data_IF_537599041314
#
_entry.id   IF_537599041314
#
_cell.length_a   1.000
_cell.length_b   1.000
_cell.length_c   1.000
_cell.angle_alpha   90.00
_cell.angle_beta   90.00
_cell.angle_gamma   90.00
#
_symmetry.space_group_name_H-M   'P 1'
#
loop_
_entity.id
_entity.type
_entity.pdbx_description
1 polymer ?
#
# COMPACT_ATOMS: atom_id res chain seq x y z
N UNK A 1 -16.04 -7.06 -21.04
CA UNK A 1 -17.48 -7.59 -20.18
C UNK A 1 -17.08 -8.86 -19.13
N UNK A 2 -15.42 -9.63 -19.52
CA UNK A 2 -15.50 -10.43 -18.53
C UNK A 2 -14.64 -9.68 -17.17
N UNK A 3 -13.94 -8.57 -16.90
CA UNK A 3 -13.63 -7.84 -16.43
C UNK A 3 -14.65 -7.35 -15.29
N UNK A 4 -15.42 -6.45 -15.75
CA UNK A 4 -16.64 -6.05 -14.82
C UNK A 4 -17.14 -7.55 -14.52
N UNK A 5 -17.27 -8.16 -14.71
CA UNK A 5 -17.91 -9.62 -14.33
C UNK A 5 -17.11 -10.15 -12.95
N UNK A 6 -16.23 -10.09 -13.36
CA UNK A 6 -14.85 -10.49 -11.90
C UNK A 6 -14.98 -9.17 -10.97
N UNK A 7 -15.15 -7.89 -11.48
CA UNK A 7 -14.60 -7.21 -10.29
C UNK A 7 -16.35 -7.49 -9.42
N UNK A 8 -17.02 -6.83 -9.79
CA UNK A 8 -18.70 -7.46 -9.65
C UNK A 8 -18.60 -8.11 -8.62
N UNK A 9 -18.23 -9.93 -9.09
CA UNK A 9 -17.75 -11.22 -8.05
C UNK A 9 -16.79 -10.92 -7.00
N UNK A 10 -15.74 -10.27 -7.36
CA UNK A 10 -14.94 -10.17 -6.03
C UNK A 10 -15.51 -9.12 -4.99
N UNK A 11 -16.43 -7.96 -5.60
CA UNK A 11 -17.10 -7.25 -4.44
C UNK A 11 -17.78 -7.86 -3.47
N UNK A 12 -18.55 -8.63 -4.38
CA UNK A 12 -19.51 -9.56 -3.31
C UNK A 12 -19.11 -10.64 -3.12
N UNK A 13 -17.54 -10.99 -3.19
CA UNK A 13 -16.98 -12.70 -2.50
C UNK A 13 -16.23 -11.52 -1.09
N UNK A 14 -16.36 -10.57 -0.92
CA UNK A 14 -15.57 -9.66 0.04
C UNK A 14 -17.08 -9.22 0.56
N UNK A 15 -17.73 -8.75 0.23
CA UNK A 15 -18.96 -8.37 1.14
C UNK A 15 -19.55 -9.37 2.31
N UNK A 16 -19.58 -10.70 1.44
CA UNK A 16 -19.89 -11.77 2.37
C UNK A 16 -18.79 -12.54 2.92
N UNK A 17 -17.74 -12.11 2.98
CA UNK A 17 -16.63 -12.61 4.34
C UNK A 17 -16.67 -11.59 5.32
N UNK A 18 -17.06 -10.52 4.91
CA UNK A 18 -16.79 -9.23 5.98
C UNK A 18 -17.93 -9.72 6.73
N UNK A 19 -19.28 -9.85 6.06
CA UNK A 19 -20.28 -10.57 6.63
C UNK A 19 -20.38 -11.67 7.96
N UNK A 20 -19.67 -12.73 7.34
CA UNK A 20 -19.65 -13.85 7.68
C UNK A 20 -18.57 -13.58 9.15
N UNK A 21 -17.40 -12.76 8.96
CA UNK A 21 -16.64 -12.41 10.16
C UNK A 21 -17.15 -11.49 11.18
N UNK A 22 -17.85 -10.68 10.97
CA UNK A 22 -18.43 -9.74 11.92
C UNK A 22 -19.34 -10.26 12.47
N UNK A 23 -20.20 -11.01 11.59
CA UNK A 23 -21.41 -12.27 12.48
C UNK A 23 -21.07 -13.51 13.34
N UNK A 24 -19.36 -13.78 13.13
CA UNK A 24 -18.61 -14.34 14.46
C UNK A 24 -18.38 -13.50 15.54
N UNK A 25 -18.92 -12.47 15.46
CA UNK A 25 -18.08 -11.63 16.84
C UNK A 25 -16.56 -11.07 16.50
N UNK A 26 -15.80 -10.93 15.37
CA UNK A 26 -14.41 -10.91 14.48
C UNK A 26 -14.22 -9.75 14.54
N UNK A 27 -13.48 -8.41 14.48
CA UNK A 27 -13.24 -7.40 14.09
C UNK A 27 -12.86 -7.91 12.35
N UNK A 28 -12.70 -7.83 11.39
CA UNK A 28 -12.36 -7.32 9.98
C UNK A 28 -11.26 -6.20 10.25
N UNK A 29 -9.99 -6.90 9.88
CA UNK A 29 -8.78 -5.75 9.42
C UNK A 29 -8.12 -6.26 7.73
N UNK A 30 -8.21 -5.26 7.29
CA UNK A 30 -7.99 -4.48 5.81
C UNK A 30 -6.48 -3.87 5.79
N UNK A 31 -5.12 -4.37 5.24
CA UNK A 31 -3.98 -3.84 4.79
C UNK A 31 -4.17 -3.62 3.93
N UNK A 32 -4.25 -2.34 2.81
CA UNK A 32 -3.83 -2.35 1.67
C UNK A 32 -2.33 -2.72 1.12
N UNK A 33 -1.88 -3.02 -0.41
CA UNK A 33 -0.80 -2.80 -0.88
C UNK A 33 0.17 -1.31 -0.68
N UNK A 34 1.30 -1.87 -0.70
CA UNK A 34 1.96 -0.24 -0.84
C UNK A 34 1.80 0.41 -2.05
N UNK A 35 2.58 1.51 -1.86
CA UNK A 35 2.53 2.39 -3.55
C UNK A 35 3.24 1.02 -4.36
N UNK A 36 3.24 0.83 -5.58
CA UNK A 36 4.13 -0.23 -6.66
C UNK A 36 5.16 0.59 -6.75
N UNK A 37 6.34 -0.54 -7.10
CA UNK A 37 7.35 0.01 -7.41
C UNK A 37 7.15 0.94 -8.61
N UNK A 38 8.42 1.83 -9.16
CA UNK A 38 8.46 2.63 -10.43
C UNK A 38 8.86 1.82 -11.39
N UNK A 39 8.43 2.02 -12.56
CA UNK A 39 8.82 1.47 -13.85
C UNK A 39 10.91 2.38 -13.98
N UNK A 40 11.54 1.11 -14.07
CA UNK A 40 13.05 1.55 -14.32
C UNK A 40 13.28 1.56 -12.81
N UNK A 41 12.85 1.54 -11.78
CA UNK A 41 13.64 1.87 -10.33
C UNK A 41 14.87 0.81 -10.12
N UNK A 42 14.63 -0.44 -10.54
CA UNK A 42 15.62 -1.48 -10.79
C UNK A 42 16.51 -1.36 -11.25
N UNK A 43 16.75 -0.42 -12.20
CA UNK A 43 17.97 0.11 -13.38
C UNK A 43 18.43 1.51 -12.48
N UNK A 44 18.09 2.05 -12.09
CA UNK A 44 18.60 3.53 -11.29
C UNK A 44 18.90 2.93 -10.48
N UNK A 45 18.16 2.35 -9.47
CA UNK A 45 19.01 1.74 -8.11
C UNK A 45 19.82 1.23 -8.39
N UNK A 46 20.67 -0.02 -9.48
CA UNK A 46 21.69 -0.28 -9.52
C UNK A 46 22.90 0.71 -10.16
N UNK A 47 22.22 1.58 -11.03
CA UNK A 47 23.17 2.72 -11.24
C UNK A 47 24.19 3.51 -10.09
N UNK A 48 22.82 3.71 -8.99
CA UNK A 48 23.56 4.66 -7.69
C UNK A 48 24.72 3.49 -7.10
N UNK A 49 24.55 1.91 -6.61
CA UNK A 49 24.87 1.04 -6.30
C UNK A 49 26.32 0.95 -6.68
N UNK A 50 26.51 1.29 -8.38
CA UNK A 50 27.33 0.63 -9.14
C UNK A 50 28.33 1.90 -8.77
N UNK A 51 27.89 3.08 -9.04
CA UNK A 51 28.78 4.52 -8.95
C UNK A 51 28.60 4.11 -7.14
N UNK A 52 28.50 3.64 -6.43
CA UNK A 52 28.57 3.80 -5.11
C UNK A 52 28.21 5.11 -4.05
N UNK A 53 27.12 5.55 -4.81
CA UNK A 53 26.28 6.40 -4.41
C UNK A 53 24.78 6.09 -3.49
N UNK A 54 24.60 7.14 -2.67
CA UNK A 54 23.68 6.78 -1.65
C UNK A 54 22.19 7.58 -2.20
N UNK A 55 21.18 6.46 -2.46
CA UNK A 55 19.99 6.69 -3.12
C UNK A 55 19.14 7.46 -2.13
N UNK A 56 18.72 8.64 -2.58
CA UNK A 56 17.71 9.55 -1.85
C UNK A 56 16.41 9.29 -1.64
N UNK A 57 15.80 9.97 -0.77
CA UNK A 57 14.46 9.20 -0.82
C UNK A 57 13.33 9.68 -1.69
N UNK A 58 13.98 10.37 -2.96
CA UNK A 58 13.11 10.86 -3.96
C UNK A 58 13.49 10.02 -5.46
N UNK A 59 15.03 9.88 -5.13
CA UNK A 59 15.68 8.89 -6.16
C UNK A 59 15.06 8.13 -6.76
N UNK A 60 15.21 8.16 -8.04
CA UNK A 60 14.32 6.60 -8.97
C UNK A 60 12.75 6.37 -8.48
N UNK A 61 12.17 7.90 -8.64
CA UNK A 61 10.68 7.91 -8.71
C UNK A 61 10.17 8.01 -10.45
N UNK A 62 9.09 7.48 -10.52
CA UNK A 62 8.28 7.35 -11.77
C UNK A 62 8.09 9.00 -12.10
N UNK A 63 8.17 9.17 -13.20
CA UNK A 63 7.71 10.69 -13.98
C UNK A 63 6.47 10.50 -14.40
N UNK A 64 5.34 9.36 -13.69
CA UNK A 64 4.11 9.39 -14.06
C UNK A 64 3.29 10.21 -13.10
N UNK A 65 3.54 10.58 -12.06
CA UNK A 65 2.66 11.08 -11.54
C UNK A 65 2.37 10.39 -10.41
N UNK A 66 1.00 10.63 -9.55
CA UNK A 66 0.45 9.95 -8.44
C UNK A 66 -0.11 8.79 -9.00
N UNK A 67 -0.09 7.61 -8.51
CA UNK A 67 -0.46 6.50 -8.50
C UNK A 67 -1.64 6.30 -8.67
N UNK A 68 -2.51 5.59 -10.04
CA UNK A 68 -4.11 6.34 -10.24
C UNK A 68 -4.72 5.27 -8.62
N UNK A 69 -6.16 5.80 -8.22
CA UNK A 69 -6.74 5.64 -7.49
C UNK A 69 -7.39 3.30 -7.78
N UNK A 70 -6.83 2.93 -7.08
CA UNK A 70 -6.99 1.64 -8.18
C UNK A 70 -8.79 1.02 -7.54
N UNK A 71 -9.25 0.38 -8.57
CA UNK A 71 -10.57 -0.06 -8.29
C UNK A 71 -10.72 -0.66 -6.74
N UNK A 72 -9.99 -1.05 -6.17
CA UNK A 72 -9.87 -1.98 -4.96
C UNK A 72 -10.09 -0.77 -3.83
N UNK A 73 -9.67 0.54 -3.82
CA UNK A 73 -10.25 1.88 -3.08
C UNK A 73 -11.19 1.98 -2.69
N UNK A 74 -12.12 2.52 -4.19
CA UNK A 74 -13.46 2.04 -4.53
C UNK A 74 -14.60 1.46 -3.29
N UNK A 75 -13.85 -0.22 -3.32
CA UNK A 75 -14.31 -1.37 -2.49
C UNK A 75 -14.52 -1.29 -1.23
N UNK A 76 -13.15 -1.10 -1.04
CA UNK A 76 -12.76 -0.94 0.34
C UNK A 76 -13.68 0.14 1.09
N UNK A 77 -13.65 1.67 0.37
CA UNK A 77 -14.58 2.93 0.91
C UNK A 77 -16.10 2.19 1.11
N UNK A 78 -16.54 1.57 -0.13
CA UNK A 78 -18.24 1.16 0.08
C UNK A 78 -17.79 0.24 1.22
N UNK A 79 -17.27 -0.44 1.62
CA UNK A 79 -17.35 -1.78 2.56
C UNK A 79 -17.46 -1.26 3.99
N UNK A 80 -16.02 0.08 3.94
CA UNK A 80 -16.44 0.70 4.78
C UNK A 80 -17.66 1.76 5.29
N UNK A 81 -18.30 2.45 4.04
CA UNK A 81 -19.64 2.78 4.60
C UNK A 81 -21.04 2.16 5.01
N UNK A 82 -20.84 0.68 4.92
CA UNK A 82 -21.46 -0.54 4.95
C UNK A 82 -21.03 -1.20 6.11
N UNK A 83 -19.76 -1.41 6.61
CA UNK A 83 -19.49 -2.22 7.56
C UNK A 83 -18.50 -1.24 8.45
N UNK A 84 -18.67 -0.14 9.33
CA UNK A 84 -18.10 0.67 10.42
C UNK A 84 -16.75 -0.30 11.29
N UNK A 85 -17.18 -1.42 11.47
CA UNK A 85 -16.57 -2.29 11.72
C UNK A 85 -15.14 -2.12 11.37
N UNK A 86 -14.76 -2.54 9.94
CA UNK A 86 -14.10 -2.70 8.96
C UNK A 86 -12.97 -1.51 9.32
N UNK A 87 -11.77 -2.02 9.88
CA UNK A 87 -10.81 -0.94 9.82
C UNK A 87 -9.78 -1.48 8.30
N UNK A 88 -9.32 -0.41 7.73
CA UNK A 88 -8.97 -0.56 6.64
C UNK A 88 -7.67 0.41 6.79
N UNK A 89 -6.28 -0.30 6.81
CA UNK A 89 -4.95 0.44 6.57
C UNK A 89 -4.46 0.40 5.81
N UNK A 90 -4.04 1.72 5.32
CA UNK A 90 -3.63 1.95 3.81
C UNK A 90 -1.76 2.18 4.34
N UNK A 91 -0.51 1.71 3.67
CA UNK A 91 0.59 2.14 3.95
C UNK A 91 0.90 3.21 3.12
N UNK A 92 -0.16 3.64 2.65
CA UNK A 92 0.68 4.78 1.83
C UNK A 92 0.60 5.99 2.40
N UNK A 93 -0.52 6.03 3.57
CA UNK A 93 -0.51 7.25 4.04
C UNK A 93 0.18 7.61 5.13
N UNK A 94 1.65 6.85 4.65
CA UNK A 94 3.35 6.92 5.24
C UNK A 94 4.07 7.03 4.28
N UNK A 95 3.45 6.43 2.99
CA UNK A 95 5.07 6.19 2.03
C UNK A 95 4.95 7.25 1.18
N UNK A 96 3.72 7.70 1.08
CA UNK A 96 3.09 8.84 0.03
C UNK A 96 2.92 9.76 0.82
N UNK A 97 3.07 11.29 0.03
CA UNK A 97 2.63 12.40 -0.13
C UNK A 97 1.32 12.98 -1.39
N UNK A 98 1.32 14.01 -1.12
CA UNK A 98 0.54 14.51 -2.43
C UNK A 98 0.93 14.25 -4.05
N UNK A 99 2.26 14.35 -3.92
CA UNK A 99 2.98 14.44 -4.92
C UNK A 99 4.03 13.06 -5.53
N UNK A 100 3.75 12.34 -4.69
CA UNK A 100 5.16 11.03 -5.06
C UNK A 100 5.08 10.33 -4.07
N UNK A 101 5.68 9.19 -3.59
CA UNK A 101 5.74 7.89 -2.74
C UNK A 101 7.54 7.99 -2.64
N UNK A 102 7.79 7.27 -1.54
CA UNK A 102 8.91 6.98 -1.00
C UNK A 102 9.93 5.77 -2.00
N UNK A 103 10.84 5.85 -2.24
CA UNK A 103 11.51 4.55 -2.61
C UNK A 103 12.89 4.47 -1.66
N UNK A 104 13.17 5.25 -1.12
CA UNK A 104 14.29 4.84 -0.23
C UNK A 104 14.03 5.60 1.05
N UNK A 105 14.59 4.97 2.00
CA UNK A 105 14.47 5.99 3.70
C UNK A 105 15.67 5.09 4.09
N UNK A 106 16.47 6.75 4.36
CA UNK A 106 17.90 6.72 5.07
C UNK A 106 18.99 5.81 4.33
N UNK A 107 19.21 5.62 3.25
CA UNK A 107 19.89 5.15 2.05
C UNK A 107 19.44 3.67 1.73
N UNK A 108 18.10 3.05 2.24
CA UNK A 108 18.06 2.09 1.99
C UNK A 108 16.54 2.13 1.38
N UNK A 109 16.74 1.06 0.30
CA UNK A 109 16.01 1.29 -0.98
C UNK A 109 14.40 0.68 -0.54
N UNK A 110 13.50 1.09 -0.83
CA UNK A 110 11.74 0.58 -0.56
C UNK A 110 11.74 -0.87 -0.87
N UNK A 111 12.02 -0.51 -1.89
CA UNK A 111 11.93 -2.02 -2.29
C UNK A 111 12.64 -3.09 -2.62
N UNK A 112 12.24 -4.29 -2.39
CA UNK A 112 13.07 -5.41 -2.78
C UNK A 112 13.01 -6.36 -4.00
N UNK A 113 11.68 -5.85 -4.74
CA UNK A 113 11.75 -6.56 -6.04
C UNK A 113 9.99 -5.65 -6.32
N UNK A 114 9.54 -6.42 -7.77
CA UNK A 114 8.38 -5.80 -7.98
C UNK A 114 6.92 -5.86 -7.15
N UNK A 115 7.22 -7.01 -6.46
CA UNK A 115 5.38 -7.02 -5.84
C UNK A 115 5.85 -6.97 -4.06
N UNK A 116 7.48 -6.71 -3.57
CA UNK A 116 7.21 -6.71 -2.16
C UNK A 116 8.63 -5.41 -2.04
N UNK A 117 8.28 -4.80 -0.79
CA UNK A 117 9.14 -3.71 0.38
C UNK A 117 9.94 -4.56 0.99
N UNK A 118 11.38 -4.11 1.09
CA UNK A 118 12.11 -4.35 2.01
C UNK A 118 11.98 -4.83 4.02
N UNK A 119 12.40 -5.16 4.32
CA UNK A 119 11.82 -5.63 5.69
C UNK A 119 11.86 -4.23 6.52
N UNK A 120 13.20 -3.23 6.27
CA UNK A 120 13.61 -2.45 7.10
C UNK A 120 12.28 -1.33 6.50
N UNK A 121 12.14 -1.26 5.23
CA UNK A 121 10.39 -0.22 5.00
C UNK A 121 9.48 -0.65 5.60
N UNK A 122 9.39 -1.39 5.89
CA UNK A 122 7.79 -2.69 6.03
C UNK A 122 7.82 -2.15 8.03
N UNK A 123 8.83 -2.18 8.57
CA UNK A 123 9.08 -2.08 9.93
C UNK A 123 9.02 -0.18 10.02
N UNK A 124 9.48 0.24 9.16
CA UNK A 124 9.89 1.80 9.46
C UNK A 124 8.14 2.16 9.22
N UNK A 125 7.37 1.79 7.91
CA UNK A 125 6.38 2.07 7.64
C UNK A 125 5.84 1.66 9.15
N UNK A 126 5.27 0.69 9.55
CA UNK A 126 4.63 0.27 10.67
C UNK A 126 4.50 0.96 11.77
N UNK A 127 5.48 1.91 11.96
CA UNK A 127 6.15 2.51 13.14
C UNK A 127 5.76 3.62 12.64
N UNK A 128 5.69 4.69 11.71
CA UNK A 128 5.43 5.42 11.10
C UNK A 128 3.74 5.72 10.97
N UNK A 129 3.34 5.03 11.12
CA UNK A 129 1.72 4.50 10.91
C UNK A 129 1.46 4.46 12.61
N UNK A 130 2.16 3.73 12.98
CA UNK A 130 1.77 3.81 14.98
C UNK A 130 1.77 5.39 15.41
N UNK A 131 2.63 6.10 14.86
CA UNK A 131 3.01 7.27 15.47
C UNK A 131 1.64 8.67 15.18
N UNK A 132 1.44 8.34 13.82
CA UNK A 132 0.71 9.39 13.22
C UNK A 132 -0.95 9.04 13.23
N UNK A 133 -1.41 7.55 13.39
CA UNK A 133 -2.75 7.27 13.63
C UNK A 133 -3.21 6.45 14.91
N UNK A 134 -2.09 6.36 15.64
CA UNK A 134 -2.08 5.15 16.97
C UNK A 134 -2.34 3.72 16.40
N UNK A 135 -2.81 3.15 17.50
CA UNK A 135 -2.38 1.73 16.83
C UNK A 135 -4.29 1.09 16.54
N UNK A 136 -4.70 0.68 15.69
CA UNK A 136 -6.09 0.93 15.27
C UNK A 136 -6.61 -0.17 15.87
N UNK A 137 -5.61 -1.51 16.44
CA UNK A 137 -6.41 -2.51 17.07
C UNK A 137 -6.54 -2.64 18.65
N UNK A 138 -6.85 -1.47 19.50
CA UNK A 138 -6.69 -1.30 20.29
C UNK A 138 -8.25 -0.89 21.07
#
# INVERSE_FOLDING_TARGET
RSVELSHARAEAAFDEALRIIIGSGAQPVVIKATAPMPEGFASCFYQHFKLRKQIGQNDCQSESGPVPRAWFDGVFERMQGKYPQLIVIDPKDVQCDKQSCLTAIDGVPVYRDVGHITDFASYTFGRWYLERFSNPLK
#
